data_IF_132494103923
#
_entry.id   IF_132494103923
#
_cell.length_a   1.000
_cell.length_b   1.000
_cell.length_c   1.000
_cell.angle_alpha   90.00
_cell.angle_beta   90.00
_cell.angle_gamma   90.00
#
_symmetry.space_group_name_H-M   'P 1'
#
loop_
_entity.id
_entity.type
_entity.pdbx_description
1 polymer ?
#
# COMPACT_ATOMS: atom_id res chain seq x y z
N UNK A 1 0.80 32.25 50.25
CA UNK A 1 1.69 32.47 48.94
C UNK A 1 1.65 30.79 48.41
N UNK A 2 1.74 29.53 49.36
CA UNK A 2 2.03 28.49 49.17
C UNK A 2 1.15 28.01 48.27
N UNK A 3 -0.44 28.19 48.34
CA UNK A 3 -1.32 28.02 47.88
C UNK A 3 -1.61 28.32 46.26
N UNK A 4 -0.82 28.98 45.84
CA UNK A 4 -1.01 30.08 44.67
C UNK A 4 -0.27 28.87 43.40
N UNK A 5 1.25 28.47 44.27
CA UNK A 5 2.25 28.05 43.53
C UNK A 5 1.66 26.59 43.34
N UNK A 6 0.99 25.97 44.43
CA UNK A 6 0.60 24.94 43.97
C UNK A 6 -0.98 24.83 42.83
N UNK A 7 -1.21 25.92 42.57
CA UNK A 7 -2.49 25.84 41.46
C UNK A 7 -1.86 26.25 40.04
N UNK A 8 -0.77 26.98 40.14
CA UNK A 8 0.11 27.09 38.86
C UNK A 8 0.77 25.92 38.17
N UNK A 9 1.50 25.02 38.98
CA UNK A 9 1.73 23.52 38.76
C UNK A 9 1.01 22.73 38.20
N UNK A 10 -0.23 22.28 38.61
CA UNK A 10 -1.52 21.97 38.25
C UNK A 10 -2.30 22.18 36.77
N UNK A 11 -2.15 23.53 36.99
CA UNK A 11 -2.40 24.40 35.27
C UNK A 11 -0.91 23.87 34.39
N UNK A 12 0.21 23.75 34.32
CA UNK A 12 1.01 23.18 33.73
C UNK A 12 0.64 21.55 33.43
N UNK A 13 0.32 20.70 33.69
CA UNK A 13 0.31 19.61 33.39
C UNK A 13 -1.06 18.69 32.13
N UNK A 14 -1.81 20.21 32.13
CA UNK A 14 -2.97 19.93 31.34
C UNK A 14 -2.98 19.86 29.96
N UNK A 15 -2.18 20.53 29.50
CA UNK A 15 -1.77 20.92 27.94
C UNK A 15 -0.27 20.06 27.08
N UNK A 16 -0.59 18.07 27.76
CA UNK A 16 0.31 17.71 26.91
C UNK A 16 -0.63 17.13 25.67
N UNK A 17 0.10 17.61 24.40
CA UNK A 17 -0.70 17.60 23.45
C UNK A 17 -1.28 15.89 23.10
N UNK A 18 -2.32 15.60 23.37
CA UNK A 18 -2.75 14.13 22.77
C UNK A 18 -2.87 14.64 21.35
N UNK A 19 -1.72 13.82 20.63
CA UNK A 19 -1.56 13.43 19.31
C UNK A 19 -3.04 12.83 18.98
N UNK A 20 -4.00 13.40 18.69
CA UNK A 20 -4.67 12.64 18.04
C UNK A 20 -4.48 11.98 16.17
N UNK A 21 -4.24 10.32 17.03
CA UNK A 21 -3.90 9.46 16.00
C UNK A 21 -4.46 10.21 14.14
N UNK A 22 -3.29 10.41 13.64
CA UNK A 22 -4.09 10.94 12.35
C UNK A 22 -4.67 9.96 11.66
N UNK A 23 -6.01 10.71 10.93
CA UNK A 23 -6.50 9.43 10.53
C UNK A 23 -6.14 8.96 8.72
N UNK A 24 -4.58 9.61 8.72
CA UNK A 24 -3.46 9.07 7.59
C UNK A 24 -2.73 7.73 8.76
N UNK A 25 -3.04 7.76 9.90
CA UNK A 25 -2.29 6.34 10.38
C UNK A 25 -3.08 5.10 10.55
N UNK A 26 -4.08 4.81 10.08
CA UNK A 26 -5.16 3.75 10.18
C UNK A 26 -4.06 2.86 8.51
N UNK A 27 -3.75 1.83 9.22
CA UNK A 27 -3.17 1.30 8.09
C UNK A 27 -4.38 0.25 7.59
N UNK A 28 -5.86 0.38 7.84
CA UNK A 28 -6.62 -0.26 6.85
C UNK A 28 -6.62 0.79 5.55
N UNK A 29 -6.37 1.94 5.57
CA UNK A 29 -6.90 2.81 4.34
C UNK A 29 -5.74 3.67 4.10
N UNK A 30 -5.53 4.06 2.87
CA UNK A 30 -4.43 4.59 2.77
C UNK A 30 -5.03 5.54 1.07
N UNK A 31 -5.01 7.06 1.12
CA UNK A 31 -5.61 7.90 0.95
C UNK A 31 -4.22 8.73 -0.30
N UNK A 32 -5.13 8.48 -1.30
CA UNK A 32 -4.12 9.21 -2.86
C UNK A 32 -4.42 10.57 -2.21
N UNK A 33 -3.51 11.42 -3.11
CA UNK A 33 -3.56 13.30 -3.44
C UNK A 33 -3.93 13.77 -4.32
N UNK A 34 -5.08 12.62 -5.26
CA UNK A 34 -6.04 12.87 -5.84
C UNK A 34 -5.40 13.94 -6.88
N UNK A 35 -4.53 13.57 -7.80
CA UNK A 35 -4.08 14.61 -8.77
C UNK A 35 -5.46 14.52 -10.03
N UNK A 36 -5.89 15.78 -10.18
CA UNK A 36 -7.27 16.56 -11.21
C UNK A 36 -6.29 16.11 -12.79
N UNK A 37 -5.13 16.17 -12.37
CA UNK A 37 -4.71 16.63 -14.28
C UNK A 37 -4.35 15.06 -14.69
N UNK A 38 -4.29 13.90 -14.10
CA UNK A 38 -4.46 12.38 -14.26
C UNK A 38 -5.82 11.92 -14.56
N UNK A 39 -5.71 10.75 -15.77
CA UNK A 39 -6.81 10.36 -16.00
C UNK A 39 -7.76 9.75 -14.76
N UNK A 40 -8.25 9.69 -14.77
CA UNK A 40 -9.35 9.21 -14.43
C UNK A 40 -9.05 7.19 -13.05
N UNK A 41 -8.61 7.04 -14.59
CA UNK A 41 -8.21 4.96 -14.01
C UNK A 41 -6.70 5.54 -13.90
N UNK A 42 -5.91 6.50 -13.95
CA UNK A 42 -4.66 6.59 -13.39
C UNK A 42 -4.63 7.08 -11.71
N UNK A 43 -5.52 8.02 -11.21
CA UNK A 43 -5.82 8.60 -10.43
C UNK A 43 -6.02 7.43 -9.46
N UNK A 44 -5.19 7.23 -8.17
CA UNK A 44 -5.81 6.33 -7.70
C UNK A 44 -6.40 6.98 -6.44
N UNK A 45 -7.66 6.93 -5.78
CA UNK A 45 -8.49 7.26 -4.69
C UNK A 45 -8.22 6.91 -3.74
N UNK A 46 -7.91 5.46 -3.11
CA UNK A 46 -7.63 5.08 -1.76
C UNK A 46 -7.20 3.37 -2.31
N UNK A 47 -6.65 2.60 -0.86
CA UNK A 47 -6.37 1.30 -1.04
C UNK A 47 -7.03 0.97 0.16
N UNK A 48 -7.92 -0.39 0.57
CA UNK A 48 -8.18 -0.62 1.68
C UNK A 48 -7.84 -1.89 2.06
N UNK A 49 -7.66 -1.91 3.40
CA UNK A 49 -6.81 -3.58 3.64
C UNK A 49 -7.73 -4.55 4.13
N UNK A 50 -8.62 -5.83 3.96
CA UNK A 50 -9.52 -6.32 4.92
C UNK A 50 -8.70 -7.69 4.74
N UNK A 51 -8.89 -8.45 5.84
CA UNK A 51 -8.81 -10.03 6.43
C UNK A 51 -10.08 -10.16 5.74
N UNK A 52 -10.04 -11.67 4.79
CA UNK A 52 -11.17 -12.69 4.31
C UNK A 52 -11.33 -13.47 5.39
N UNK A 53 -12.97 -13.97 5.64
CA UNK A 53 -12.51 -15.42 6.49
C UNK A 53 -11.73 -16.56 6.17
N UNK A 54 -11.05 -16.62 4.92
CA UNK A 54 -9.71 -18.14 4.47
C UNK A 54 -8.76 -17.43 4.82
N UNK A 55 -8.81 -16.23 6.03
CA UNK A 55 -6.68 -15.69 6.19
C UNK A 55 -6.29 -15.47 5.01
N UNK A 56 -6.74 -14.39 4.39
CA UNK A 56 -6.23 -13.92 3.10
C UNK A 56 -6.24 -12.15 2.93
N UNK A 57 -5.18 -11.73 3.39
CA UNK A 57 -5.21 -10.19 3.35
C UNK A 57 -5.94 -9.83 1.33
N UNK A 58 -6.59 -9.01 1.81
CA UNK A 58 -7.45 -8.61 0.23
C UNK A 58 -6.78 -6.48 0.50
N UNK A 59 -5.99 -6.58 -0.67
CA UNK A 59 -5.78 -4.76 -0.75
C UNK A 59 -6.69 -4.45 -2.08
N UNK A 60 -7.69 -3.46 -1.44
CA UNK A 60 -8.72 -3.14 -2.73
C UNK A 60 -7.85 -1.94 -2.86
N UNK A 61 -7.60 -1.56 -4.38
CA UNK A 61 -6.86 -0.44 -4.96
C UNK A 61 -7.96 -0.16 -5.56
N UNK A 62 -8.71 0.98 -5.09
CA UNK A 62 -9.62 1.89 -5.97
C UNK A 62 -9.16 3.36 -6.59
N UNK A 63 -9.36 2.91 -8.10
CA UNK A 63 -8.93 4.31 -8.70
C UNK A 63 -10.43 5.31 -9.10
N UNK A 64 -10.33 6.07 -9.48
CA UNK A 64 -11.61 7.00 -10.03
C UNK A 64 -12.49 6.90 -11.27
N UNK A 65 -11.81 6.31 -12.10
CA UNK A 65 -12.56 5.75 -13.05
C UNK A 65 -12.13 4.64 -12.85
N UNK A 66 -12.57 3.70 -14.24
CA UNK A 66 -12.88 2.07 -15.00
C UNK A 66 -12.10 2.50 -16.35
N UNK A 67 -11.28 1.87 -16.46
CA UNK A 67 -10.91 1.47 -17.86
C UNK A 67 -10.96 0.10 -18.44
N UNK A 68 -11.26 0.66 -19.69
CA UNK A 68 -11.98 -0.57 -20.18
C UNK A 68 -10.65 -0.93 -21.92
N UNK A 69 -9.72 0.55 -22.30
CA UNK A 69 -8.89 0.85 -22.96
C UNK A 69 -8.25 1.53 -22.74
N UNK A 70 -6.67 1.09 -23.21
CA UNK A 70 -5.59 1.62 -22.90
C UNK A 70 -4.12 1.25 -23.37
N UNK A 71 -2.91 2.30 -23.14
CA UNK A 71 -1.48 1.73 -23.44
C UNK A 71 -1.31 0.59 -22.69
N UNK A 72 -0.95 -0.61 -23.26
CA UNK A 72 -0.72 -1.95 -22.86
C UNK A 72 0.87 -1.85 -21.48
N UNK A 73 1.32 -0.97 -21.58
CA UNK A 73 2.06 -1.03 -20.43
C UNK A 73 2.32 -0.02 -19.15
N UNK A 74 0.99 0.34 -18.78
CA UNK A 74 0.32 0.89 -17.47
C UNK A 74 -0.27 -0.48 -16.79
N UNK A 75 0.06 -0.11 -15.43
CA UNK A 75 -0.12 -1.34 -14.53
C UNK A 75 -0.73 -0.55 -13.32
N UNK A 76 -1.89 -1.26 -12.46
CA UNK A 76 -1.63 -1.04 -11.09
C UNK A 76 -0.57 -1.72 -10.45
N UNK A 77 -0.16 -1.26 -9.38
CA UNK A 77 0.84 -1.49 -8.62
C UNK A 77 0.66 -1.90 -7.26
N UNK A 78 1.12 -2.96 -6.37
CA UNK A 78 1.11 -3.02 -5.34
C UNK A 78 2.32 -3.45 -4.64
N UNK A 79 3.26 -2.68 -3.70
CA UNK A 79 4.33 -2.78 -3.27
C UNK A 79 3.68 -3.72 -1.81
N UNK A 80 4.81 -4.67 -1.35
CA UNK A 80 4.23 -5.04 0.17
C UNK A 80 5.89 -4.97 0.84
N UNK A 81 6.31 -4.30 1.56
CA UNK A 81 7.46 -4.25 2.12
C UNK A 81 7.56 -5.12 3.90
N UNK A 82 8.00 -6.15 3.60
CA UNK A 82 7.97 -7.06 4.16
C UNK A 82 9.33 -7.71 4.86
N UNK A 83 10.30 -7.66 5.20
CA UNK A 83 11.62 -8.16 5.16
C UNK A 83 12.53 -8.17 3.74
N UNK A 84 11.29 -7.87 2.43
CA UNK A 84 12.17 -7.55 1.14
C UNK A 84 10.79 -7.04 0.53
N UNK A 85 10.91 -6.80 -1.08
CA UNK A 85 9.73 -6.11 -1.63
C UNK A 85 9.36 -7.03 -2.36
N UNK A 86 8.06 -7.43 -2.18
CA UNK A 86 6.57 -7.89 -3.29
C UNK A 86 6.38 -6.97 -4.22
N UNK A 87 6.57 -6.91 -4.98
CA UNK A 87 5.77 -6.20 -6.54
C UNK A 87 4.41 -6.96 -6.72
N UNK A 88 3.54 -6.65 -6.66
CA UNK A 88 2.19 -7.54 -7.40
C UNK A 88 1.29 -6.34 -8.92
N UNK A 89 1.41 -6.63 -9.72
CA UNK A 89 1.53 -6.28 -10.77
C UNK A 89 -0.12 -6.70 -11.81
N UNK A 90 -1.08 -5.62 -12.30
CA UNK A 90 -1.89 -5.85 -13.16
C UNK A 90 -1.98 -4.50 -14.32
N UNK A 91 -1.90 -5.09 -15.73
CA UNK A 91 -2.78 -4.27 -16.73
C UNK A 91 -3.53 -2.86 -16.46
N UNK A 92 -3.29 -2.46 -16.42
CA UNK A 92 -4.48 -1.57 -16.04
C UNK A 92 -6.41 -2.36 -17.49
N UNK A 93 -5.82 -2.10 -18.45
CA UNK A 93 -6.32 -2.47 -19.48
C UNK A 93 -6.86 -3.77 -19.83
N UNK A 94 -6.55 -5.05 -18.42
CA UNK A 94 -6.84 -6.38 -19.03
C UNK A 94 -8.25 -6.55 -18.64
N UNK A 95 -9.08 -6.91 -19.68
CA UNK A 95 -10.78 -6.94 -19.38
C UNK A 95 -11.34 -8.23 -19.14
N UNK A 96 -10.53 -9.37 -19.34
CA UNK A 96 -11.27 -11.06 -18.87
C UNK A 96 -10.39 -11.98 -18.21
N UNK A 97 -9.03 -12.36 -18.43
CA UNK A 97 -7.77 -12.76 -18.03
C UNK A 97 -6.68 -12.22 -17.38
N UNK A 98 -6.96 -12.29 -16.05
CA UNK A 98 -6.11 -11.43 -15.06
C UNK A 98 -4.96 -12.57 -14.41
N UNK A 99 -4.33 -12.36 -15.47
CA UNK A 99 -2.34 -12.56 -14.61
C UNK A 99 -1.79 -11.63 -13.86
N UNK A 100 -1.94 -11.56 -12.30
CA UNK A 100 -1.40 -10.78 -11.70
C UNK A 100 0.14 -11.03 -12.06
N UNK A 101 1.22 -10.68 -11.80
CA UNK A 101 2.47 -10.74 -11.68
C UNK A 101 2.91 -10.22 -10.31
N UNK A 102 3.29 -11.33 -9.81
CA UNK A 102 4.40 -11.34 -8.44
C UNK A 102 5.88 -11.18 -9.18
N UNK A 103 6.41 -10.11 -8.45
CA UNK A 103 8.19 -9.74 -8.04
C UNK A 103 8.78 -9.72 -7.15
N UNK A 104 9.79 -10.52 -7.03
CA UNK A 104 10.61 -9.74 -5.57
C UNK A 104 11.96 -9.42 -6.09
N UNK A 105 12.33 -8.59 -4.82
CA UNK A 105 13.23 -7.57 -5.13
C UNK A 105 14.23 -7.59 -3.30
N UNK A 106 15.32 -7.87 -3.45
CA UNK A 106 15.76 -7.78 -1.85
C UNK A 106 16.20 -6.31 -1.27
N UNK A 107 15.83 -6.14 -0.56
CA UNK A 107 15.99 -4.34 0.17
C UNK A 107 17.46 -3.71 0.25
N UNK A 108 17.29 -3.42 -0.81
CA UNK A 108 18.76 -2.63 -1.17
C UNK A 108 18.60 -1.39 -0.44
N UNK A 109 18.92 -1.42 0.94
CA UNK A 109 18.94 -0.34 1.56
C UNK A 109 18.18 0.29 2.53
N UNK A 110 18.02 -0.14 3.80
CA UNK A 110 16.83 0.38 4.34
C UNK A 110 15.95 1.65 4.76
N UNK A 111 17.06 2.53 4.23
CA UNK A 111 17.17 4.21 3.89
C UNK A 111 16.64 4.60 2.74
N UNK A 112 16.69 3.80 1.67
CA UNK A 112 16.61 4.62 0.32
C UNK A 112 14.77 4.55 0.47
N UNK A 113 14.82 6.45 -0.02
CA UNK A 113 13.11 6.56 -0.78
C UNK A 113 12.88 5.06 -1.79
N UNK A 114 11.55 4.34 -1.89
CA UNK A 114 11.01 3.29 -2.69
C UNK A 114 10.97 4.02 -3.86
N UNK A 115 12.29 5.09 -4.37
CA UNK A 115 12.25 5.04 -6.22
C UNK A 115 12.37 3.67 -6.85
N UNK A 116 11.14 2.97 -7.14
CA UNK A 116 10.61 1.90 -8.11
C UNK A 116 11.20 1.58 -9.24
N UNK A 117 11.95 3.14 -9.82
CA UNK A 117 11.92 3.39 -11.19
C UNK A 117 13.46 3.14 -11.58
N UNK A 118 13.44 1.97 -12.40
CA UNK A 118 14.53 1.51 -12.65
C UNK A 118 15.67 -0.10 -12.16
N UNK A 119 14.86 0.12 -11.71
CA UNK A 119 15.50 -1.10 -10.47
C UNK A 119 14.42 -2.47 -11.04
N UNK A 120 15.18 -3.96 -11.23
CA UNK A 120 15.40 -5.01 -11.94
C UNK A 120 14.29 -6.22 -10.97
N UNK A 121 13.18 -6.39 -11.12
CA UNK A 121 12.74 -8.04 -10.26
C UNK A 121 12.72 -9.04 -11.03
N UNK A 122 13.16 -10.10 -9.98
CA UNK A 122 12.74 -11.15 -10.95
C UNK A 122 11.46 -11.80 -10.02
N UNK A 123 10.63 -12.89 -10.91
CA UNK A 123 9.41 -13.23 -11.10
C UNK A 123 9.12 -14.24 -10.47
N UNK A 124 8.31 -14.22 -9.43
CA UNK A 124 8.51 -15.94 -8.42
C UNK A 124 7.53 -16.18 -9.51
N UNK A 125 7.43 -17.89 -9.19
CA UNK A 125 7.20 -18.75 -9.73
C UNK A 125 5.61 -18.80 -8.94
N UNK A 126 4.32 -18.44 -9.74
CA UNK A 126 3.01 -18.60 -9.00
C UNK A 126 2.81 -19.52 -7.83
N UNK A 127 3.37 -18.36 -6.88
CA UNK A 127 3.36 -18.96 -5.25
C UNK A 127 1.59 -19.28 -4.97
N UNK A 128 1.49 -20.46 -4.72
CA UNK A 128 -0.08 -21.04 -4.65
C UNK A 128 -1.09 -19.72 -3.36
N UNK A 129 -2.05 -19.41 -3.56
CA UNK A 129 -3.10 -18.38 -3.41
C UNK A 129 -3.05 -17.35 -3.19
N UNK A 130 -2.16 -16.37 -4.35
CA UNK A 130 -2.13 -14.87 -5.04
C UNK A 130 -2.89 -15.20 -5.99
N UNK A 131 -3.83 -14.13 -5.64
CA UNK A 131 -4.75 -13.87 -6.53
C UNK A 131 -5.17 -12.87 -6.84
N UNK A 132 -5.72 -12.37 -7.90
CA UNK A 132 -6.37 -10.47 -8.45
C UNK A 132 -7.52 -10.79 -9.36
N UNK A 133 -8.42 -9.98 -8.94
CA UNK A 133 -9.55 -9.54 -9.03
C UNK A 133 -10.28 -8.20 -9.48
N UNK A 134 -10.93 -8.11 -10.41
CA UNK A 134 -11.34 -6.56 -10.78
C UNK A 134 -12.54 -6.76 -10.29
N UNK A 135 -12.69 -5.28 -9.61
CA UNK A 135 -13.66 -5.00 -8.92
C UNK A 135 -13.75 -3.16 -9.51
N UNK A 136 -15.38 -3.10 -9.61
CA UNK A 136 -15.75 -1.32 -9.94
C UNK A 136 -14.51 -0.92 -9.84
N UNK A 137 -14.10 -0.09 -10.68
CA UNK A 137 -13.15 1.15 -10.63
C UNK A 137 -12.21 0.45 -9.73
N UNK A 138 -11.66 -0.70 -9.57
CA UNK A 138 -10.14 -0.84 -9.06
C UNK A 138 -10.25 -2.19 -9.59
N UNK A 139 -9.17 -2.86 -8.43
CA UNK A 139 -8.88 -4.14 -8.04
C UNK A 139 -8.64 -4.46 -6.74
N UNK A 140 -8.92 -5.71 -6.69
CA UNK A 140 -8.56 -6.86 -5.36
C UNK A 140 -7.22 -7.52 -5.65
N UNK A 141 -5.97 -7.20 -5.02
CA UNK A 141 -4.86 -8.21 -4.91
C UNK A 141 -5.38 -8.83 -3.50
N UNK A 142 -5.09 -10.28 -3.79
CA UNK A 142 -5.45 -11.38 -2.65
C UNK A 142 -4.10 -12.00 -2.40
N UNK A 143 -3.84 -11.72 -0.61
CA UNK A 143 -2.42 -12.55 -0.70
C UNK A 143 -2.84 -13.29 0.35
N UNK A 144 -2.03 -14.23 0.25
CA UNK A 144 -2.38 -15.52 1.73
C UNK A 144 -1.47 -14.90 2.99
N UNK A 145 -1.89 -14.98 3.99
CA UNK A 145 -1.55 -14.76 5.65
C UNK A 145 -0.31 -15.08 5.58
N UNK A 146 -0.04 -16.32 4.74
CA UNK A 146 1.08 -17.15 5.04
C UNK A 146 2.58 -16.44 4.64
N UNK A 147 2.29 -15.41 3.30
CA UNK A 147 3.17 -14.51 2.98
C UNK A 147 4.02 -13.54 3.71
N UNK A 148 2.86 -12.87 5.34
CA UNK A 148 3.34 -12.38 6.09
C UNK A 148 3.96 -12.96 7.48
N UNK A 149 5.63 -12.82 7.08
CA UNK A 149 6.41 -13.33 8.83
C UNK A 149 5.93 -12.32 9.56
N UNK A 150 5.15 -12.40 10.44
CA UNK A 150 5.03 -12.07 12.16
C UNK A 150 5.84 -11.29 12.71
N UNK A 151 7.11 -11.39 12.43
CA UNK A 151 8.79 -10.88 13.20
C UNK A 151 9.07 -9.70 12.52
N UNK A 152 8.12 -9.42 11.19
CA UNK A 152 9.15 -8.12 10.70
C UNK A 152 7.97 -7.50 10.83
N UNK A 153 8.53 -5.79 10.29
CA UNK A 153 7.61 -4.70 10.07
C UNK A 153 7.19 -5.08 8.55
N UNK A 154 5.65 -4.32 9.05
CA UNK A 154 4.89 -4.55 7.22
C UNK A 154 4.74 -3.24 7.17
N UNK A 155 4.72 -2.65 5.49
CA UNK A 155 4.46 -1.48 4.88
C UNK A 155 3.36 -1.74 3.84
N UNK A 156 2.81 -0.83 3.12
CA UNK A 156 2.21 -1.47 1.69
C UNK A 156 1.78 -0.10 0.88
N UNK A 157 2.44 0.03 -0.32
CA UNK A 157 1.79 1.14 -1.17
C UNK A 157 1.46 0.72 -2.58
N UNK A 158 0.57 1.72 -2.78
CA UNK A 158 -0.17 1.62 -4.54
C UNK A 158 0.05 2.71 -5.16
N UNK A 159 0.31 2.08 -6.86
CA UNK A 159 0.79 2.97 -7.39
C UNK A 159 0.38 2.87 -8.78
N UNK A 160 -0.18 3.52 -9.46
CA UNK A 160 -0.33 3.78 -11.03
C UNK A 160 1.05 3.74 -11.82
N UNK A 161 1.60 2.84 -12.41
CA UNK A 161 2.71 3.12 -13.30
C UNK A 161 2.77 3.20 -14.94
N UNK A 162 3.73 3.50 -15.74
CA UNK A 162 3.92 2.74 -16.56
C UNK A 162 5.38 1.87 -16.59
N UNK A 163 5.39 0.68 -16.68
CA UNK A 163 6.37 -0.24 -16.56
C UNK A 163 6.76 -1.41 -18.33
N UNK A 164 8.23 -1.77 -18.20
CA UNK A 164 8.75 -2.83 -19.43
C UNK A 164 8.67 -3.75 -18.87
N UNK A 165 8.04 -5.13 -19.47
CA UNK A 165 8.29 -6.48 -19.01
C UNK A 165 9.63 -7.07 -19.82
N UNK A 166 10.43 -7.39 -19.53
CA UNK A 166 11.55 -7.90 -20.23
C UNK A 166 12.49 -8.74 -19.52
N UNK A 167 12.80 -10.23 -19.76
CA UNK A 167 13.16 -11.97 -19.94
C UNK A 167 13.18 -11.81 -18.16
N UNK A 168 11.57 -12.00 -17.80
CA UNK A 168 11.12 -12.02 -16.76
C UNK A 168 11.81 -10.99 -15.72
N UNK A 169 12.30 -9.89 -16.14
CA UNK A 169 12.57 -8.76 -14.93
C UNK A 169 11.34 -7.71 -15.28
N UNK A 170 10.85 -6.60 -14.37
CA UNK A 170 10.26 -5.72 -14.07
C UNK A 170 11.21 -4.60 -13.94
N UNK A 171 10.84 -3.65 -14.92
CA UNK A 171 11.46 -2.38 -15.29
C UNK A 171 10.24 -1.19 -15.24
N UNK A 172 10.05 -0.41 -14.20
CA UNK A 172 9.22 0.79 -14.09
C UNK A 172 10.01 2.23 -14.97
N UNK A 173 9.25 2.54 -15.27
CA UNK A 173 9.87 3.67 -16.42
C UNK A 173 9.08 4.97 -15.95
N UNK A 174 8.02 4.88 -15.60
CA UNK A 174 7.67 6.24 -14.81
C UNK A 174 6.30 5.88 -13.68
N UNK A 175 5.50 6.35 -12.86
CA UNK A 175 5.53 6.57 -12.01
C UNK A 175 4.07 7.52 -12.00
N UNK A 176 2.79 7.36 -12.14
CA UNK A 176 1.66 8.39 -12.34
C UNK A 176 1.10 9.38 -11.35
N UNK A 177 0.69 8.09 -10.27
CA UNK A 177 0.20 8.46 -8.96
C UNK A 177 0.96 7.13 -7.55
N UNK A 178 0.83 7.66 -6.78
CA UNK A 178 0.93 7.08 -5.24
C UNK A 178 -0.30 6.96 -4.48
N UNK A 179 -0.82 6.08 -3.53
CA UNK A 179 -1.55 6.43 -3.22
C UNK A 179 -0.86 7.14 -1.71
N UNK A 180 0.27 6.23 -0.86
CA UNK A 180 1.03 6.79 0.54
C UNK A 180 1.72 8.15 0.63
N UNK A 181 1.90 9.00 -0.51
CA UNK A 181 2.43 10.23 -1.28
C UNK A 181 1.67 11.19 -0.23
N UNK A 182 2.87 11.41 0.58
CA UNK A 182 2.58 12.60 1.95
C UNK A 182 2.36 11.90 3.56
N UNK A 183 2.45 10.54 3.60
CA UNK A 183 2.68 10.18 5.33
C UNK A 183 4.00 10.51 5.44
N UNK A 184 3.99 11.25 6.68
CA UNK A 184 5.45 11.84 7.51
C UNK A 184 5.60 10.49 8.59
N UNK A 185 6.58 9.50 7.84
CA UNK A 185 7.21 8.90 8.91
C UNK A 185 7.66 7.35 8.45
N UNK A 186 7.92 6.42 8.82
CA UNK A 186 8.35 4.68 8.39
C UNK A 186 6.87 4.13 8.33
N UNK A 187 5.96 3.92 6.86
CA UNK A 187 4.93 3.86 6.69
C UNK A 187 4.61 2.39 6.43
N UNK A 188 6.10 1.79 8.10
CA UNK A 188 5.70 0.06 8.63
C UNK A 188 5.28 0.70 10.05
N UNK A 189 5.20 -1.16 10.16
CA UNK A 189 3.81 -1.29 11.55
C UNK A 189 4.40 -2.74 11.91
N UNK A 190 4.65 -2.95 12.76
CA UNK A 190 5.03 -4.61 13.08
C UNK A 190 3.93 -5.54 12.27
N UNK A 191 3.72 -6.37 11.54
CA UNK A 191 3.12 -7.01 11.41
C UNK A 191 1.94 -7.41 12.05
N UNK A 192 2.17 -7.89 13.65
CA UNK A 192 1.25 -8.33 14.18
C UNK A 192 0.10 -7.35 14.98
N UNK A 193 1.46 -5.90 14.68
CA UNK A 193 0.67 -4.49 15.16
C UNK A 193 -1.10 -4.25 13.79
N UNK A 194 -0.18 -4.25 12.79
CA UNK A 194 -1.12 -4.21 11.56
C UNK A 194 -2.33 -5.10 11.44
N UNK A 195 -2.26 -6.44 11.56
CA UNK A 195 -3.45 -7.65 11.85
C UNK A 195 -4.20 -7.04 13.27
N UNK A 196 -3.57 -7.13 13.89
CA UNK A 196 -4.49 -6.27 15.09
C UNK A 196 -5.40 -5.39 14.74
N UNK A 197 -5.02 -4.63 14.17
CA UNK A 197 -5.59 -3.37 13.69
C UNK A 197 -6.42 -3.66 12.78
N UNK A 198 -6.63 -4.57 11.84
CA UNK A 198 -7.11 -5.27 11.00
C UNK A 198 -8.65 -5.71 11.40
N UNK A 199 -8.18 -6.65 12.07
CA UNK A 199 -8.71 -6.98 13.12
C UNK A 199 -10.16 -6.56 14.19
N UNK A 200 -9.82 -5.51 14.49
CA UNK A 200 -10.13 -4.34 15.58
C UNK A 200 -11.63 -3.67 14.87
N UNK A 201 -12.84 -3.86 15.88
CA UNK A 201 -13.98 -2.93 15.48
C UNK A 201 -13.30 -1.23 14.83
N UNK A 202 -14.07 -0.78 14.14
CA UNK A 202 -13.62 0.35 13.29
C UNK A 202 -14.54 1.21 14.77
N UNK A 203 -13.53 2.69 15.59
CA UNK A 203 -14.51 3.34 16.46
C UNK A 203 -15.09 4.49 16.22
#
# INVERSE_FOLDING_TARGET
>A
MKTLLIFLLLWLTTSLPVYAMSMYDDPRTILSFRDKALSPELDILRVIVTLSPASQLIFQVKTKGERQSGAADEYLLLQILHGKHYILLILINAQQNLHGLVYEGTLQSEDAPPVLVGRKFGTVASSDGFAVKRIPQGVEFIVPLEWIDFSVDLGYDAYTVQARLQDGSLQITHIYDQAGKGRSGANRFSAITFLNRICSPQR
#
